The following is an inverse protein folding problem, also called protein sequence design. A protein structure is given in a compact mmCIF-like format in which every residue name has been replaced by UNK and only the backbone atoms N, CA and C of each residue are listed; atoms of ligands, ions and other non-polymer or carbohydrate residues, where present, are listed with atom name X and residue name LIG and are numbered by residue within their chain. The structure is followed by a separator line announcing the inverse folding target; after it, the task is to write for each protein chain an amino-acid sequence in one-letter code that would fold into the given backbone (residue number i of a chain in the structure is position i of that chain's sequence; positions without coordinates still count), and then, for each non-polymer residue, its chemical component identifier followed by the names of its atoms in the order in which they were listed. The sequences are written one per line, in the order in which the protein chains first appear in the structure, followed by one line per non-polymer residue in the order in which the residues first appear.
data_IF_232221636200
#
_entry.id   IF_232221636200
#
_cell.length_a   1.000
_cell.length_b   1.000
_cell.length_c   1.000
_cell.angle_alpha   90.00
_cell.angle_beta   90.00
_cell.angle_gamma   90.00
#
_symmetry.space_group_name_H-M   'P 1'
#
loop_
_entity.id
_entity.type
_entity.pdbx_description
1 polymer ?
#
# COMPACT_ATOMS: atom_id res chain seq x y z
N UNK A 1 24.22 2.42 -9.09
CA UNK A 1 23.76 0.99 -9.17
C UNK A 1 22.34 0.55 -8.63
N UNK A 2 21.86 0.80 -7.37
CA UNK A 2 20.69 0.74 -6.74
C UNK A 2 19.09 1.39 -7.81
N UNK A 3 19.70 2.85 -8.46
CA UNK A 3 18.00 3.56 -8.78
C UNK A 3 17.89 2.55 -10.19
N UNK A 4 19.72 1.95 -10.60
CA UNK A 4 19.06 1.06 -12.58
C UNK A 4 18.69 -0.17 -12.13
N UNK A 5 18.79 -0.79 -10.73
CA UNK A 5 18.33 -1.89 -10.15
C UNK A 5 17.13 -1.97 -10.16
N UNK A 6 16.41 -0.81 -9.44
CA UNK A 6 14.91 -0.55 -9.17
C UNK A 6 14.45 -0.43 -10.30
N UNK A 7 15.10 0.14 -11.15
CA UNK A 7 14.37 0.93 -12.87
C UNK A 7 14.18 -0.32 -13.44
N UNK A 8 14.92 -1.58 -13.42
CA UNK A 8 15.30 -2.65 -13.67
C UNK A 8 14.04 -4.03 -13.08
N UNK A 9 13.57 -3.40 -12.11
CA UNK A 9 12.97 -4.32 -11.24
C UNK A 9 11.57 -3.78 -12.21
N UNK A 10 11.41 -2.75 -11.86
CA UNK A 10 9.82 -2.24 -12.06
C UNK A 10 9.55 -2.46 -14.10
N UNK A 11 10.66 -2.56 -14.69
CA UNK A 11 10.55 -2.31 -16.10
C UNK A 11 10.60 -4.13 -16.39
N UNK A 12 10.47 -4.72 -15.74
CA UNK A 12 10.61 -6.45 -15.69
C UNK A 12 9.03 -6.69 -14.93
N UNK A 13 8.52 -6.19 -14.38
CA UNK A 13 7.10 -5.93 -13.78
C UNK A 13 6.16 -5.57 -15.00
N UNK A 14 6.63 -4.67 -15.42
CA UNK A 14 5.19 -3.99 -16.16
C UNK A 14 5.56 -4.58 -17.09
N UNK A 15 7.17 -5.30 -17.86
CA UNK A 15 6.15 -6.06 -19.40
C UNK A 15 5.64 -7.31 -18.66
N UNK A 16 6.03 -8.00 -17.60
CA UNK A 16 5.43 -9.50 -17.05
C UNK A 16 3.90 -8.78 -16.88
N UNK A 17 3.25 -7.80 -16.54
CA UNK A 17 1.89 -7.40 -16.05
C UNK A 17 1.58 -6.95 -17.49
N UNK A 18 2.42 -6.88 -18.70
CA UNK A 18 0.85 -6.61 -19.67
C UNK A 18 1.33 -7.48 -20.52
N UNK A 19 1.82 -8.90 -20.06
CA UNK A 19 1.93 -10.08 -21.10
C UNK A 19 0.32 -10.73 -20.47
N UNK A 20 0.75 -10.58 -18.79
CA UNK A 20 -0.01 -11.83 -18.13
C UNK A 20 -2.10 -11.20 -18.59
N UNK A 21 -2.18 -9.87 -18.61
CA UNK A 21 -3.38 -9.52 -18.39
C UNK A 21 -3.65 -8.04 -19.33
N UNK A 22 -3.03 -7.77 -19.31
CA UNK A 22 -2.37 -5.89 -19.84
C UNK A 22 -2.46 -4.96 -18.67
N UNK A 23 -1.57 -3.57 -18.80
CA UNK A 23 -1.73 -3.00 -17.93
C UNK A 23 -2.63 -2.57 -16.91
N UNK A 24 -3.78 -2.32 -17.98
CA UNK A 24 -4.91 -0.99 -17.90
C UNK A 24 -5.63 -2.16 -16.55
N UNK A 25 -5.93 -2.71 -16.79
CA UNK A 25 -6.58 -3.92 -15.50
C UNK A 25 -5.83 -3.74 -13.90
N UNK A 26 -4.36 -3.05 -13.87
CA UNK A 26 -3.56 -3.08 -13.14
C UNK A 26 -3.96 -1.64 -12.45
N UNK A 27 -4.52 -0.82 -12.98
CA UNK A 27 -4.20 0.67 -12.67
C UNK A 27 -5.70 1.24 -11.93
N UNK A 28 -5.93 0.94 -10.91
CA UNK A 28 -6.82 1.63 -10.12
C UNK A 28 -6.67 2.89 -9.07
N UNK A 29 -7.48 3.72 -9.57
CA UNK A 29 -6.82 4.85 -9.09
C UNK A 29 -7.22 5.28 -7.43
N UNK A 30 -8.27 4.11 -7.17
CA UNK A 30 -8.92 4.07 -5.72
C UNK A 30 -7.68 3.38 -4.95
N UNK A 31 -7.45 2.40 -5.31
CA UNK A 31 -6.31 1.32 -4.98
C UNK A 31 -4.99 1.93 -4.64
N UNK A 32 -4.79 2.38 -6.05
CA UNK A 32 -3.46 3.46 -5.83
C UNK A 32 -3.03 4.67 -4.94
N UNK A 33 -4.93 5.28 -4.56
CA UNK A 33 -4.57 6.47 -3.51
C UNK A 33 -4.51 5.73 -2.34
N UNK A 34 -5.15 5.07 -1.75
CA UNK A 34 -5.08 4.08 -1.05
C UNK A 34 -3.95 3.96 0.00
N UNK A 35 -3.19 3.72 -0.72
CA UNK A 35 -1.57 3.47 -0.49
C UNK A 35 -0.55 4.55 -0.96
N UNK A 36 -0.71 5.18 -1.76
CA UNK A 36 0.02 6.86 -1.86
C UNK A 36 -0.01 7.61 -1.03
N UNK A 37 -1.39 7.75 0.05
CA UNK A 37 -1.72 8.83 0.47
C UNK A 37 -1.32 8.58 1.91
N UNK A 38 -1.04 7.29 2.50
CA UNK A 38 -0.33 6.84 3.69
C UNK A 38 1.22 7.01 4.09
N UNK A 39 1.77 6.45 2.56
CA UNK A 39 3.17 6.01 2.11
C UNK A 39 3.62 7.73 2.27
N UNK A 40 2.92 8.73 1.26
CA UNK A 40 3.62 9.80 1.68
C UNK A 40 3.76 10.48 2.44
N UNK A 41 2.35 10.84 3.27
CA UNK A 41 2.46 11.21 4.76
C UNK A 41 3.51 10.54 5.95
N UNK A 42 3.93 9.15 5.80
CA UNK A 42 4.96 8.92 6.33
C UNK A 42 6.14 9.30 5.60
N UNK A 43 6.42 9.54 4.68
CA UNK A 43 7.85 10.31 4.01
C UNK A 43 7.71 11.72 4.54
N UNK A 44 6.75 12.50 4.22
CA UNK A 44 6.76 13.99 4.64
C UNK A 44 7.24 13.93 6.41
N UNK A 45 6.93 13.09 7.10
CA UNK A 45 6.60 12.96 8.59
C UNK A 45 8.47 12.67 8.67
N UNK A 46 8.91 11.97 8.37
CA UNK A 46 10.33 11.15 8.35
C UNK A 46 11.31 13.24 8.01
N UNK A 47 10.86 13.89 7.27
CA UNK A 47 11.55 14.86 6.79
C UNK A 47 12.47 14.61 5.62
N UNK A 48 12.03 13.76 4.60
CA UNK A 48 12.30 13.50 3.43
C UNK A 48 13.54 12.92 3.38
N UNK A 49 14.04 11.90 5.06
CA UNK A 49 15.44 11.63 5.11
C UNK A 49 15.44 10.06 4.35
N UNK A 50 16.56 9.23 3.82
CA UNK A 50 16.83 8.10 3.48
C UNK A 50 16.67 7.42 4.80
N UNK A 51 16.98 7.57 5.93
CA UNK A 51 16.38 6.93 7.00
C UNK A 51 14.98 6.30 7.00
N UNK A 52 14.07 7.30 6.65
CA UNK A 52 12.73 7.42 6.59
C UNK A 52 12.66 6.16 5.37
N UNK A 53 13.32 5.72 4.71
CA UNK A 53 12.81 4.79 3.69
C UNK A 53 12.33 3.30 4.21
N UNK A 54 13.15 3.02 5.58
CA UNK A 54 12.63 1.86 6.35
C UNK A 54 11.14 2.18 6.94
N UNK A 55 10.96 2.80 7.02
CA UNK A 55 9.62 2.79 8.35
C UNK A 55 8.31 3.90 6.72
N UNK A 56 8.49 4.13 6.12
CA UNK A 56 7.83 3.91 4.23
C UNK A 56 7.16 2.38 4.19
N UNK A 57 8.71 1.75 4.02
CA UNK A 57 8.44 -0.08 3.51
C UNK A 57 7.33 -0.43 4.74
N UNK A 58 7.74 -0.26 5.85
CA UNK A 58 6.88 -1.07 6.90
C UNK A 58 5.61 -0.49 7.32
N UNK A 59 5.24 0.86 7.21
CA UNK A 59 4.09 1.24 6.31
C UNK A 59 3.49 1.26 5.25
N UNK A 60 3.90 1.06 4.19
CA UNK A 60 3.01 -0.06 3.03
C UNK A 60 2.63 -0.96 3.09
N UNK A 61 3.32 -2.09 3.46
CA UNK A 61 3.39 -3.07 4.11
C UNK A 61 1.91 -3.24 5.42
N UNK A 62 1.53 -2.22 6.31
CA UNK A 62 0.64 -2.61 7.28
C UNK A 62 -0.80 -2.12 6.44
N UNK A 63 -0.71 -0.71 5.95
CA UNK A 63 -1.44 -0.77 4.96
C UNK A 63 -2.17 -1.33 3.69
N UNK A 64 -1.50 -1.60 3.58
CA UNK A 64 -2.45 -2.80 2.55
C UNK A 64 -2.70 -3.88 3.15
N UNK A 65 -1.92 -4.52 3.88
CA UNK A 65 -2.99 -5.41 5.06
C UNK A 65 -4.28 -5.01 5.36
N UNK A 66 -4.19 -3.89 5.94
CA UNK A 66 -5.68 -2.78 6.22
C UNK A 66 -6.43 -3.21 5.17
N UNK A 67 -6.01 -2.62 3.93
CA UNK A 67 -7.29 -2.11 2.76
C UNK A 67 -7.34 -3.74 2.01
N UNK A 68 -6.83 -4.77 2.70
CA UNK A 68 -7.09 -6.20 2.79
C UNK A 68 -7.94 -7.00 3.38
N UNK A 69 -8.13 -6.29 4.56
CA UNK A 69 -9.10 -6.23 5.20
C UNK A 69 -10.48 -5.78 5.83
N UNK A 70 -9.96 -4.34 4.82
CA UNK A 70 -11.65 -3.44 4.60
C UNK A 70 -12.46 -3.91 3.37
N UNK A 71 -11.13 -4.58 1.97
CA UNK A 71 -11.60 -5.28 0.80
C UNK A 71 -12.60 -6.78 1.01
N UNK A 72 -12.05 -6.83 2.21
CA UNK A 72 -12.76 -8.70 2.54
C UNK A 72 -14.34 -8.28 3.06
N UNK A 73 -14.14 -7.26 4.03
CA UNK A 73 -15.15 -7.02 4.68
C UNK A 73 -16.29 -6.39 4.09
N UNK A 74 -15.89 -5.56 2.84
CA UNK A 74 -16.70 -5.34 1.77
C UNK A 74 -17.13 -6.39 0.81
N UNK A 75 -16.77 -7.71 0.61
CA UNK A 75 -17.06 -8.81 0.24
C UNK A 75 -18.48 -9.70 1.19
N UNK A 76 -17.52 -9.29 2.36
CA UNK A 76 -18.66 -9.88 3.70
C UNK A 76 -20.30 -8.92 3.69
N UNK A 77 -19.95 -7.77 3.07
CA UNK A 77 -21.71 -7.04 2.82
C UNK A 77 -21.98 -7.22 1.60
N UNK A 78 -21.52 -7.08 0.98
CA UNK A 78 -22.45 -7.90 -0.36
C UNK A 78 -22.16 -9.29 -1.23
N UNK A 79 -22.14 -9.90 0.00
CA UNK A 79 -22.27 -11.67 -0.49
C UNK A 79 -23.68 -11.93 -1.28
N UNK A 80 -24.81 -11.16 -0.92
CA UNK A 80 -26.08 -10.82 -1.91
C UNK A 80 -26.34 -10.85 -3.28
N UNK A 81 -25.06 -9.45 -3.46
CA UNK A 81 -25.24 -9.23 -4.87
C UNK A 81 -23.74 -10.00 -5.91
N UNK A 82 -23.52 -10.86 -6.58
CA UNK A 82 -22.83 -11.37 -7.00
C UNK A 82 -21.88 -10.20 -7.95
N UNK A 83 -22.35 -9.33 -8.82
CA UNK A 83 -21.90 -8.06 -9.44
C UNK A 83 -20.99 -7.25 -8.97
N UNK A 84 -21.35 -6.86 -7.28
CA UNK A 84 -20.28 -6.11 -6.91
C UNK A 84 -19.20 -7.11 -5.99
N UNK A 85 -19.40 -8.32 -5.86
CA UNK A 85 -18.26 -9.06 -5.63
C UNK A 85 -16.78 -8.90 -6.52
N UNK A 86 -17.03 -8.80 -7.54
CA UNK A 86 -15.76 -8.90 -8.23
C UNK A 86 -15.00 -8.02 -8.22
N UNK A 87 -15.91 -6.42 -8.05
CA UNK A 87 -14.61 -5.21 -8.21
C UNK A 87 -14.33 -5.00 -6.30
N UNK A 88 -14.79 -5.66 -5.13
CA UNK A 88 -14.83 -5.66 -4.35
C UNK A 88 -13.30 -6.60 -4.08
N UNK A 89 -13.51 -7.77 -4.81
CA UNK A 89 -11.77 -8.68 -5.13
C UNK A 89 -11.22 -7.48 -5.33
N UNK A 90 -11.01 -7.09 -6.83
CA UNK A 90 -10.38 -6.67 -7.68
C UNK A 90 -9.45 -5.42 -7.11
N UNK A 91 -10.00 -4.79 -5.70
CA UNK A 91 -9.28 -3.47 -4.95
C UNK A 91 -8.94 -4.40 -3.83
N UNK A 92 -9.51 -5.17 -2.86
CA UNK A 92 -8.81 -5.80 -2.15
C UNK A 92 -7.09 -6.29 -2.68
N UNK A 93 -7.27 -6.91 -3.94
CA UNK A 93 -5.61 -7.83 -4.78
C UNK A 93 -5.03 -6.50 -5.28
N UNK A 94 -5.66 -5.44 -5.78
CA UNK A 94 -4.62 -4.49 -6.07
C UNK A 94 -3.94 -3.40 -4.74
N UNK A 95 -4.98 -3.47 -4.02
CA UNK A 95 -3.97 -2.83 -2.55
C UNK A 95 -2.99 -3.51 -1.84
N UNK A 96 -3.39 -5.05 -1.78
CA UNK A 96 -2.04 -5.63 -1.22
C UNK A 96 -0.44 -5.96 -2.44
N UNK A 97 -1.20 -6.06 -3.41
CA UNK A 97 0.09 -6.16 -4.55
C UNK A 97 0.50 -4.22 -4.53
N UNK A 98 -0.02 -3.30 -4.85
CA UNK A 98 0.69 -2.18 -4.88
C UNK A 98 1.32 -1.99 -3.32
N UNK A 99 1.31 -2.30 -2.26
CA UNK A 99 1.96 -2.55 -0.98
C UNK A 99 3.07 -3.21 -0.81
N UNK A 100 3.20 -3.95 -2.12
CA UNK A 100 4.42 -5.05 -1.99
C UNK A 100 5.15 -4.24 -2.62
N UNK A 101 4.77 -3.59 -3.81
CA UNK A 101 5.53 -3.05 -5.03
C UNK A 101 6.24 -1.71 -4.21
N UNK A 102 5.53 -1.12 -3.57
CA UNK A 102 6.02 0.14 -2.41
C UNK A 102 7.33 -0.80 -1.66
N UNK A 103 6.88 -1.79 -1.10
CA UNK A 103 7.97 -2.36 0.11
C UNK A 103 8.95 -2.54 -0.75
N UNK A 104 8.96 -3.49 -1.83
CA UNK A 104 9.88 -3.86 -2.52
C UNK A 104 10.41 -2.58 -3.38
N UNK A 105 10.27 -1.48 -3.37
CA UNK A 105 11.22 -0.47 -4.06
C UNK A 105 11.60 -0.02 -2.57
N UNK A 106 11.05 0.53 -1.70
CA UNK A 106 12.10 0.77 -0.31
C UNK A 106 12.56 -0.19 0.12
N UNK A 107 13.25 -1.51 -0.39
CA UNK A 107 13.89 -2.47 0.18
C UNK A 107 15.33 -2.59 -0.54
N UNK A 108 15.10 -2.54 -2.17
CA UNK A 108 16.26 -2.18 -3.03
C UNK A 108 17.01 -0.88 -2.57
N UNK A 109 15.96 0.15 -2.27
CA UNK A 109 16.45 1.65 -2.19
C UNK A 109 17.40 1.53 -0.52
N UNK A 110 17.30 0.58 0.46
CA UNK A 110 17.77 0.92 1.76
C UNK A 110 18.49 -0.57 1.67
N UNK A 111 19.26 -0.94 0.80
CA UNK A 111 20.21 -2.39 1.37
C UNK A 111 21.58 -1.60 2.02
N UNK A 112 21.74 -0.51 2.02
CA UNK A 112 23.36 -0.36 2.51
C UNK A 112 22.94 0.79 3.93
N UNK A 113 21.41 0.54 4.41
CA UNK A 113 21.16 1.87 5.66
C UNK A 113 21.36 0.39 6.65
N UNK A 114 21.59 -0.88 6.77
CA UNK A 114 20.81 -1.95 7.63
C UNK A 114 21.62 -2.11 9.26
N UNK A 115 22.84 -0.83 9.30
CA UNK A 115 23.22 -1.28 10.63
C UNK A 115 23.57 -0.34 11.29
N UNK A 116 22.57 0.67 11.03
CA UNK A 116 22.42 1.97 12.10
C UNK A 116 21.41 2.57 12.77
N UNK A 117 20.53 1.35 12.17
CA UNK A 117 18.70 2.59 12.76
C UNK A 117 18.44 1.17 13.93
N UNK A 118 18.24 2.13 15.12
CA UNK A 118 17.49 1.93 16.34
C UNK A 118 15.90 1.23 16.08
N UNK A 119 15.67 0.00 16.27
CA UNK A 119 14.58 -0.85 16.15
C UNK A 119 13.21 0.01 16.53
N UNK A 120 12.12 0.86 15.92
CA UNK A 120 11.00 1.67 16.71
C UNK A 120 10.64 0.95 17.16
N UNK A 121 10.47 0.84 18.52
CA UNK A 121 9.89 0.87 19.78
C UNK A 121 8.51 -0.13 19.48
N UNK A 122 8.15 -1.31 20.10
CA UNK A 122 6.98 -1.89 19.74
C UNK A 122 5.89 -0.97 19.87
N UNK A 123 5.41 0.21 21.03
CA UNK A 123 4.27 1.12 21.25
C UNK A 123 4.54 2.34 20.00
N UNK A 124 5.92 2.47 19.40
CA UNK A 124 5.64 3.37 18.43
C UNK A 124 5.24 3.10 17.39
N UNK A 125 5.36 1.38 16.52
CA UNK A 125 4.90 0.53 15.45
C UNK A 125 3.06 0.34 16.28
N UNK A 126 2.55 0.52 17.20
CA UNK A 126 1.40 -0.09 17.68
C UNK A 126 0.52 1.54 17.41
N UNK A 127 1.14 2.61 18.13
CA UNK A 127 0.37 4.53 17.75
C UNK A 127 0.58 4.49 16.66
N UNK A 128 1.23 3.48 15.69
CA UNK A 128 1.14 4.19 14.20
C UNK A 128 0.21 3.54 13.41
N UNK A 129 0.69 2.50 13.75
CA UNK A 129 -0.62 1.65 12.91
C UNK A 129 -2.18 1.52 13.42
N UNK A 130 -2.50 2.21 14.71
CA UNK A 130 -3.63 2.65 15.04
C UNK A 130 -4.21 3.47 14.43
N UNK A 131 -3.42 5.01 14.64
CA UNK A 131 -3.55 5.99 13.93
C UNK A 131 -4.19 6.04 12.42
N UNK A 132 -3.49 5.14 11.87
CA UNK A 132 -3.44 4.54 10.17
C UNK A 132 -4.89 3.70 10.57
N UNK A 133 -5.40 3.01 11.17
CA UNK A 133 -6.62 2.36 10.75
C UNK A 133 -7.53 3.39 11.83
N UNK A 134 -7.15 4.39 12.15
CA UNK A 134 -8.28 5.22 13.03
C UNK A 134 -8.65 6.20 11.43
N UNK A 135 -7.53 6.66 10.58
CA UNK A 135 -7.77 7.24 9.25
C UNK A 135 -8.58 6.94 8.26
N UNK A 136 -8.03 5.35 7.75
CA UNK A 136 -8.73 4.45 7.23
C UNK A 136 -10.35 4.43 7.24
N UNK A 137 -10.40 4.16 8.49
CA UNK A 137 -11.93 3.79 8.67
C UNK A 137 -13.00 5.48 8.88
N UNK A 138 -12.01 6.75 8.88
CA UNK A 138 -12.94 8.09 8.79
C UNK A 138 -12.85 8.10 7.13
N UNK A 139 -11.61 7.79 6.56
CA UNK A 139 -11.75 8.14 4.56
C UNK A 139 -13.36 7.06 4.13
N UNK A 140 -13.04 5.72 4.90
CA UNK A 140 -14.06 5.12 4.38
C UNK A 140 -15.47 5.48 4.86
N UNK A 141 -15.71 6.20 5.94
CA UNK A 141 -17.12 6.36 6.35
C UNK A 141 -17.67 7.83 5.30
N UNK A 142 -16.54 8.60 4.97
CA UNK A 142 -16.70 10.08 4.29
C UNK A 142 -17.17 8.75 2.79
N UNK A 143 -16.58 8.27 2.06
CA UNK A 143 -16.28 7.93 1.05
C UNK A 143 -18.30 7.21 1.24
N UNK A 144 -18.40 6.24 2.32
CA UNK A 144 -19.87 6.12 2.00
C UNK A 144 -20.90 7.10 1.94
N UNK A 145 -20.72 7.33 2.61
CA UNK A 145 -21.61 9.61 3.02
C UNK A 145 -22.10 10.02 1.51
N UNK A 146 -21.16 10.18 0.48
CA UNK A 146 -20.76 10.37 -0.66
C UNK A 146 -21.88 9.56 -2.21
N UNK A 147 -21.52 8.24 -1.30
CA UNK A 147 -22.26 7.33 -2.58
C UNK A 147 -24.02 7.11 -2.15
N UNK A 148 -24.59 7.79 -1.00
CA UNK A 148 -26.13 7.75 -0.49
C UNK A 148 -26.49 9.21 -1.11
#
# INVERSE_FOLDING_TARGET
MKVFSLVLALAILCVALNFAAGLSLFVDLTSMAFIAIPVFAAFVAQGFKIQGIQVVRDIAIQVAIVGMLIGLVGILQNMSDPQALGPAYAIMFLVVFYGFIVSGACSLLSVNISEALVTPSIGQRVLSSGLWLVLCGLVMSSASALSA
#
